data_IF_121393303430
#
_entry.id   IF_121393303430
#
_cell.length_a   1.000
_cell.length_b   1.000
_cell.length_c   1.000
_cell.angle_alpha   90.00
_cell.angle_beta   90.00
_cell.angle_gamma   90.00
#
_symmetry.space_group_name_H-M   'P 1'
#
loop_
_entity.id
_entity.type
_entity.pdbx_description
1 polymer ?
#
# COMPACT_ATOMS: atom_id res chain seq x y z
N UNK A 1 9.87 -3.80 -15.65
CA UNK A 1 8.01 -2.97 -15.77
C UNK A 1 6.96 -3.44 -14.48
N UNK A 2 6.95 -2.17 -13.69
CA UNK A 2 6.43 -2.39 -12.52
C UNK A 2 5.04 -2.80 -12.35
N UNK A 3 4.74 -3.34 -11.32
CA UNK A 3 3.61 -3.66 -10.50
C UNK A 3 1.66 -2.68 -10.67
N UNK A 4 1.56 -1.73 -12.06
CA UNK A 4 0.98 -0.98 -12.33
C UNK A 4 -0.26 -1.65 -13.50
N UNK A 5 -0.25 -2.51 -13.79
CA UNK A 5 -1.12 -3.14 -14.89
C UNK A 5 -2.14 -3.92 -14.15
N UNK A 6 -2.55 -4.25 -13.37
CA UNK A 6 -3.45 -6.03 -12.95
C UNK A 6 -4.63 -5.20 -12.56
N UNK A 7 -4.82 -4.20 -11.33
CA UNK A 7 -5.85 -3.75 -11.29
C UNK A 7 -6.70 -2.53 -12.65
N UNK A 8 -6.02 -2.60 -13.96
CA UNK A 8 -6.22 -1.44 -14.80
C UNK A 8 -7.14 -1.55 -16.10
N UNK A 9 -7.16 -2.54 -16.22
CA UNK A 9 -8.00 -3.92 -17.33
C UNK A 9 -9.59 -3.79 -16.91
N UNK A 10 -9.93 -3.56 -15.69
CA UNK A 10 -11.68 -3.91 -15.51
C UNK A 10 -12.35 -3.16 -15.41
N UNK A 11 -12.16 -1.60 -15.28
CA UNK A 11 -13.09 -0.40 -14.55
C UNK A 11 -13.02 1.05 -15.57
N UNK A 12 -11.94 0.90 -16.61
CA UNK A 12 -12.00 1.79 -17.98
C UNK A 12 -12.66 3.37 -17.10
N UNK A 13 -11.72 3.95 -16.71
CA UNK A 13 -11.69 6.01 -16.24
C UNK A 13 -10.75 5.68 -15.16
N UNK A 14 -9.49 6.25 -15.55
CA UNK A 14 -8.37 6.39 -14.05
C UNK A 14 -8.52 8.19 -13.86
N UNK A 15 -9.18 8.62 -12.45
CA UNK A 15 -9.52 9.72 -12.28
C UNK A 15 -7.90 10.47 -12.85
N UNK A 16 -8.25 11.88 -12.99
CA UNK A 16 -7.05 12.32 -13.68
C UNK A 16 -6.76 13.10 -12.21
N UNK A 17 -6.09 12.46 -11.74
CA UNK A 17 -4.93 12.87 -10.18
C UNK A 17 -4.48 14.56 -10.14
N UNK A 18 -4.97 15.52 -9.74
CA UNK A 18 -4.02 16.58 -9.63
C UNK A 18 -2.69 16.58 -8.64
N UNK A 19 -1.65 16.98 -9.05
CA UNK A 19 -0.27 16.95 -8.65
C UNK A 19 -0.89 17.82 -7.49
N UNK A 20 -0.47 18.01 -6.21
CA UNK A 20 -1.29 18.63 -4.92
C UNK A 20 0.16 19.05 -3.86
N UNK A 21 1.11 20.69 -3.90
CA UNK A 21 2.05 20.54 -2.80
C UNK A 21 1.36 19.84 -1.34
N UNK A 22 1.71 19.65 -0.51
CA UNK A 22 1.16 18.97 0.94
C UNK A 22 0.64 20.48 1.56
N UNK A 23 1.05 21.22 0.95
CA UNK A 23 0.90 22.96 1.82
C UNK A 23 -0.33 23.70 1.33
N UNK A 24 -0.95 22.79 0.56
CA UNK A 24 -1.89 23.44 -0.67
C UNK A 24 -3.14 22.41 -0.48
N UNK A 25 -2.89 21.28 0.34
CA UNK A 25 -3.84 20.23 0.99
C UNK A 25 -5.38 20.79 1.41
N UNK A 26 -4.98 21.79 2.40
CA UNK A 26 -6.56 22.58 3.31
C UNK A 26 -7.06 22.86 1.80
N UNK A 27 -6.74 23.54 0.81
CA UNK A 27 -7.56 24.28 -0.36
C UNK A 27 -8.16 23.77 -1.15
N UNK A 28 -7.93 22.32 -0.97
CA UNK A 28 -8.67 21.03 -2.09
C UNK A 28 -10.15 20.63 -1.16
N UNK A 29 -11.23 20.31 -1.98
CA UNK A 29 -12.48 20.01 -2.25
C UNK A 29 -12.27 18.67 -1.00
N UNK A 30 -13.50 18.04 -0.24
CA UNK A 30 -13.40 16.76 -0.19
C UNK A 30 -14.14 16.13 -1.54
N UNK A 31 -13.49 15.06 -1.50
CA UNK A 31 -13.74 13.89 -2.52
C UNK A 31 -12.73 14.14 -4.07
N UNK A 32 -11.93 15.66 -4.13
CA UNK A 32 -10.91 15.84 -4.77
C UNK A 32 -9.78 14.84 -4.79
N UNK A 33 -9.78 14.20 -6.43
CA UNK A 33 -8.53 13.66 -6.90
C UNK A 33 -7.13 14.45 -6.76
N UNK A 34 -6.31 13.87 -5.90
CA UNK A 34 -4.78 14.15 -5.63
C UNK A 34 -3.75 13.60 -6.17
N UNK A 35 -2.29 13.73 -6.30
CA UNK A 35 -0.95 13.76 -6.04
C UNK A 35 -0.56 13.86 -4.99
N UNK A 36 -0.09 12.99 -4.49
CA UNK A 36 0.51 13.75 -3.33
C UNK A 36 1.97 13.67 -2.84
N UNK A 37 3.17 13.35 -2.57
CA UNK A 37 4.68 12.83 -2.66
C UNK A 37 5.01 13.44 -0.49
N UNK A 38 5.52 12.41 -0.18
CA UNK A 38 6.08 12.54 0.95
C UNK A 38 6.87 11.40 1.31
N UNK A 39 7.51 11.39 3.06
CA UNK A 39 7.90 10.44 3.72
C UNK A 39 6.81 9.64 4.51
N UNK A 40 6.98 8.52 4.79
CA UNK A 40 5.83 7.66 5.42
C UNK A 40 6.19 7.53 6.95
N UNK A 41 6.10 7.60 7.55
CA UNK A 41 5.55 7.87 9.30
C UNK A 41 4.67 6.80 9.39
N UNK A 42 4.62 6.65 10.87
CA UNK A 42 3.67 5.44 11.34
C UNK A 42 2.69 6.47 12.10
N UNK A 43 1.66 6.05 11.93
CA UNK A 43 0.14 6.35 12.82
C UNK A 43 0.36 5.93 14.49
N UNK A 44 0.86 6.77 15.27
CA UNK A 44 0.99 6.10 16.81
C UNK A 44 -0.41 5.31 17.41
N UNK A 45 -1.43 5.96 16.36
CA UNK A 45 -2.64 5.01 16.84
C UNK A 45 -2.62 3.24 15.68
N UNK A 46 -1.77 3.03 14.92
CA UNK A 46 -2.03 2.33 13.80
C UNK A 46 -0.85 1.24 14.16
N UNK A 47 -1.62 -0.54 13.92
CA UNK A 47 -0.59 -1.30 14.41
C UNK A 47 0.34 -1.59 12.97
N UNK A 48 1.87 -1.63 13.61
CA UNK A 48 2.78 -2.10 12.18
C UNK A 48 2.74 -3.60 11.61
N UNK A 49 2.65 -3.58 10.52
CA UNK A 49 2.73 -4.47 9.43
C UNK A 49 4.27 -5.36 9.38
N UNK A 50 3.99 -6.76 9.24
CA UNK A 50 5.59 -7.49 9.23
C UNK A 50 5.68 -8.10 8.34
N UNK A 51 7.40 -7.93 7.59
CA UNK A 51 7.25 -8.78 6.51
C UNK A 51 7.09 -10.34 7.88
N UNK A 52 6.20 -11.51 6.59
CA UNK A 52 6.28 -13.00 6.84
C UNK A 52 7.35 -13.66 6.88
N UNK A 53 8.54 -12.88 6.00
CA UNK A 53 10.08 -13.84 5.55
C UNK A 53 11.16 -13.41 6.36
N UNK A 54 10.59 -11.75 6.58
CA UNK A 54 11.83 -10.96 7.25
C UNK A 54 11.98 -10.37 8.72
N UNK A 55 10.39 -10.35 8.78
CA UNK A 55 10.02 -9.49 10.18
C UNK A 55 10.00 -8.44 10.28
N UNK A 56 10.45 -7.75 8.74
CA UNK A 56 10.95 -6.39 8.73
C UNK A 56 9.50 -5.26 9.36
N UNK A 57 9.72 -4.23 9.32
CA UNK A 57 8.25 -3.63 9.86
C UNK A 57 7.81 -2.82 7.90
N UNK A 58 6.13 -2.69 8.39
CA UNK A 58 5.59 -2.04 6.83
C UNK A 58 4.47 -1.23 7.59
N UNK A 59 4.02 -0.79 6.46
CA UNK A 59 2.95 0.13 6.59
C UNK A 59 1.71 -0.59 5.38
N UNK A 60 2.82 -1.11 4.22
CA UNK A 60 1.90 -1.75 3.08
C UNK A 60 2.70 -2.92 2.69
N UNK A 61 2.09 -4.10 2.75
CA UNK A 61 2.79 -5.45 2.08
C UNK A 61 1.65 -5.72 1.26
N UNK A 62 2.74 -5.92 -0.27
CA UNK A 62 2.33 -6.88 -1.00
C UNK A 62 3.17 -8.43 -0.87
N UNK A 63 2.14 -9.58 -0.94
CA UNK A 63 2.46 -10.57 -1.35
C UNK A 63 2.11 -11.72 -2.20
N UNK A 64 3.57 -12.33 -2.97
CA UNK A 64 3.24 -12.79 -4.07
C UNK A 64 3.40 -14.19 -4.00
N UNK A 65 3.05 -15.47 -4.15
CA UNK A 65 3.65 -16.65 -4.02
C UNK A 65 3.43 -17.80 -4.80
N UNK A 66 4.08 -18.54 -5.36
CA UNK A 66 4.11 -19.55 -6.10
C UNK A 66 4.01 -20.66 -5.60
N UNK A 67 3.42 -21.73 -5.69
CA UNK A 67 3.70 -23.29 -5.42
C UNK A 67 4.36 -23.81 -6.69
N UNK A 68 5.30 -24.74 -6.15
CA UNK A 68 6.14 -25.47 -6.91
C UNK A 68 5.05 -26.70 -7.78
N UNK A 69 5.51 -26.78 -9.38
CA UNK A 69 4.85 -26.68 -10.20
C UNK A 69 5.37 -28.62 -9.75
N UNK A 70 4.20 -28.98 -9.45
CA UNK A 70 4.16 -30.61 -9.33
C UNK A 70 3.78 -31.05 -10.72
N UNK A 71 3.32 -31.21 -11.35
CA UNK A 71 3.08 -31.61 -12.98
C UNK A 71 3.84 -31.89 -14.02
N UNK A 72 4.94 -31.39 -13.97
CA UNK A 72 6.21 -31.76 -15.15
C UNK A 72 6.73 -32.92 -15.27
N UNK A 73 6.41 -34.14 -13.96
CA UNK A 73 6.60 -35.15 -14.13
C UNK A 73 6.41 -36.24 -14.70
N UNK A 74 4.67 -36.27 -15.09
CA UNK A 74 4.03 -37.66 -15.31
C UNK A 74 2.96 -37.47 -16.24
N UNK A 75 2.47 -35.80 -16.53
CA UNK A 75 1.61 -36.38 -17.45
C UNK A 75 1.22 -34.98 -18.51
N UNK A 76 2.10 -34.45 -18.77
CA UNK A 76 2.46 -33.18 -20.03
C UNK A 76 1.05 -32.41 -20.58
N UNK A 77 0.65 -31.86 -19.10
CA UNK A 77 -0.59 -31.38 -19.05
C UNK A 77 0.14 -29.50 -18.71
N UNK A 78 -0.65 -29.16 -19.33
CA UNK A 78 0.13 -27.12 -19.11
C UNK A 78 -0.44 -27.11 -18.11
N UNK A 79 0.67 -27.17 -17.18
CA UNK A 79 -0.25 -26.46 -15.68
C UNK A 79 -0.14 -25.35 -15.40
N UNK A 80 -1.25 -24.62 -15.68
CA UNK A 80 -1.08 -23.35 -15.27
C UNK A 80 -0.68 -23.39 -13.82
N UNK A 81 0.60 -22.48 -13.77
CA UNK A 81 1.39 -21.96 -12.43
C UNK A 81 0.59 -21.12 -11.16
N UNK A 82 -0.04 -21.43 -10.73
CA UNK A 82 -0.98 -20.94 -9.35
C UNK A 82 -0.39 -20.42 -9.00
N UNK A 83 -0.31 -19.21 -9.17
CA UNK A 83 0.11 -17.64 -8.47
C UNK A 83 -0.79 -17.34 -7.49
N UNK A 84 -0.66 -17.69 -6.03
CA UNK A 84 -1.54 -16.46 -5.33
C UNK A 84 -1.01 -15.00 -4.48
N UNK A 85 -1.69 -14.40 -4.94
CA UNK A 85 -1.14 -12.95 -4.42
C UNK A 85 -2.34 -12.57 -3.30
N UNK A 86 -1.75 -11.75 -2.54
CA UNK A 86 -2.36 -10.79 -1.43
C UNK A 86 -1.93 -9.77 -0.91
N UNK A 87 -2.89 -8.63 -0.59
CA UNK A 87 -2.00 -7.37 0.20
C UNK A 87 -2.88 -7.00 1.32
N UNK A 88 -2.00 -6.34 2.44
CA UNK A 88 -2.20 -6.07 3.78
C UNK A 88 -1.78 -4.68 3.61
N UNK A 89 -2.01 -3.58 4.48
CA UNK A 89 -2.31 -2.33 4.76
C UNK A 89 -2.51 -1.78 6.36
N UNK A 90 -2.17 -0.94 6.45
CA UNK A 90 -2.39 -0.29 7.68
C UNK A 90 -2.09 1.52 7.26
N UNK A 91 -3.05 2.19 8.08
CA UNK A 91 -3.03 3.87 8.03
C UNK A 91 -1.94 3.91 8.23
N UNK A 92 -1.49 5.50 7.68
CA UNK A 92 -0.35 5.93 8.09
C UNK A 92 0.14 7.55 7.96
N UNK A 93 1.35 8.20 8.41
CA UNK A 93 1.35 9.13 8.01
C UNK A 93 1.98 9.72 6.42
N UNK A 94 1.58 10.72 5.88
CA UNK A 94 2.64 11.04 4.82
C UNK A 94 2.89 12.74 5.24
N UNK A 95 4.01 12.64 5.53
CA UNK A 95 4.67 13.76 5.77
C UNK A 95 5.33 14.51 4.68
N UNK A 96 5.72 15.66 4.25
CA UNK A 96 5.99 16.30 3.93
C UNK A 96 6.47 17.79 4.05
N UNK A 97 8.18 18.02 4.49
CA UNK A 97 8.08 19.20 5.64
C UNK A 97 7.55 19.60 7.28
N UNK A 98 6.98 20.57 7.29
CA UNK A 98 6.43 20.68 7.79
C UNK A 98 4.71 20.20 8.19
N UNK A 99 4.41 19.90 6.97
CA UNK A 99 3.27 19.64 6.99
C UNK A 99 2.59 18.22 6.58
N UNK A 100 1.51 17.39 7.21
CA UNK A 100 1.19 16.00 6.98
C UNK A 100 0.02 16.12 6.64
N UNK A 101 -0.25 14.72 6.50
CA UNK A 101 -1.60 14.13 5.98
C UNK A 101 -1.70 12.44 6.46
N UNK A 102 -3.17 12.14 6.74
CA UNK A 102 -3.11 10.54 7.06
C UNK A 102 -3.90 10.56 6.00
N UNK A 103 -3.17 9.00 5.33
CA UNK A 103 -3.36 8.17 4.77
C UNK A 103 -4.51 6.90 5.04
N UNK A 104 -5.35 6.86 4.59
CA UNK A 104 -6.37 6.08 5.10
C UNK A 104 -6.55 5.07 3.84
N UNK A 105 -6.43 4.36 4.39
CA UNK A 105 -6.32 2.35 3.37
C UNK A 105 -7.27 1.71 3.42
N UNK A 106 -7.89 0.72 2.56
CA UNK A 106 -8.88 -0.38 2.48
C UNK A 106 -7.89 -0.96 3.42
N UNK A 107 -8.46 -2.12 4.38
CA UNK A 107 -7.75 -3.23 5.27
C UNK A 107 -8.11 -4.16 3.84
N UNK A 108 -6.92 -4.83 3.58
CA UNK A 108 -6.33 -5.76 2.84
C UNK A 108 -6.39 -7.23 3.40
N UNK A 109 -6.20 -8.11 2.53
CA UNK A 109 -6.15 -9.34 3.63
C UNK A 109 -5.44 -9.67 4.93
N UNK A 110 -4.96 -10.82 5.13
CA UNK A 110 -4.16 -11.23 6.32
C UNK A 110 -2.97 -12.27 5.34
N UNK A 111 -1.97 -11.05 5.08
CA UNK A 111 -0.84 -12.14 4.60
C UNK A 111 -0.42 -13.07 5.85
N UNK A 112 0.12 -12.84 6.64
CA UNK A 112 0.30 -13.77 7.89
C UNK A 112 0.06 -14.78 8.04
N UNK A 113 -1.32 -15.22 7.92
CA UNK A 113 -2.17 -16.34 7.68
C UNK A 113 -2.01 -17.05 5.88
N UNK A 114 -2.02 -16.42 5.01
CA UNK A 114 -2.25 -16.98 3.70
C UNK A 114 -0.33 -17.45 3.89
N UNK A 115 0.68 -16.93 4.32
CA UNK A 115 1.86 -17.14 4.53
C UNK A 115 2.25 -18.44 4.98
N UNK A 116 1.25 -18.62 6.29
CA UNK A 116 1.22 -20.03 7.42
C UNK A 116 0.74 -20.85 6.70
N UNK A 117 0.04 -20.77 6.14
CA UNK A 117 -1.22 -21.47 4.96
C UNK A 117 -0.38 -22.44 4.23
N UNK A 118 0.10 -21.35 3.21
CA UNK A 118 0.68 -22.31 1.90
C UNK A 118 2.41 -22.46 2.17
N UNK A 119 3.04 -21.90 3.56
CA UNK A 119 4.12 -22.94 3.85
C UNK A 119 3.64 -24.03 4.86
N UNK A 120 2.74 -24.04 5.31
CA UNK A 120 2.34 -25.56 5.78
C UNK A 120 2.46 -26.73 4.55
N UNK A 121 1.23 -26.24 3.62
CA UNK A 121 1.19 -27.04 2.39
C UNK A 121 2.52 -27.44 1.34
N UNK A 122 3.15 -26.42 1.23
CA UNK A 122 4.53 -26.82 0.20
C UNK A 122 5.50 -26.60 0.61
N UNK A 123 5.92 -26.51 1.91
CA UNK A 123 7.25 -26.18 2.69
C UNK A 123 7.62 -25.53 2.18
N UNK A 124 9.44 -25.65 2.33
CA UNK A 124 10.48 -24.90 1.69
C UNK A 124 10.75 -25.19 0.33
N UNK A 125 9.84 -25.47 -0.95
CA UNK A 125 10.05 -25.41 -2.24
C UNK A 125 8.38 -24.08 -2.67
N UNK A 126 8.00 -23.71 -1.61
CA UNK A 126 7.34 -22.21 -2.06
C UNK A 126 8.10 -21.25 -2.61
N UNK A 127 7.95 -20.48 -3.56
CA UNK A 127 8.37 -19.61 -3.99
C UNK A 127 7.89 -18.05 -3.17
N UNK A 128 8.42 -17.40 -3.28
CA UNK A 128 7.59 -15.95 -2.31
C UNK A 128 8.26 -15.01 -2.39
N UNK A 129 7.64 -13.99 -2.85
CA UNK A 129 8.51 -12.22 -2.98
C UNK A 129 6.96 -12.15 -2.13
N UNK A 130 8.08 -10.50 -1.56
CA UNK A 130 7.22 -9.55 -0.74
C UNK A 130 7.90 -8.11 -0.74
N UNK A 131 6.99 -7.67 -1.79
CA UNK A 131 7.21 -5.55 -1.65
C UNK A 131 6.25 -5.04 -0.05
N UNK A 132 7.32 -4.18 0.06
CA UNK A 132 6.89 -3.22 0.97
C UNK A 132 7.21 -1.99 1.30
N UNK A 133 6.12 -1.37 1.86
CA UNK A 133 6.22 0.04 2.04
C UNK A 133 6.59 0.10 3.65
N UNK A 134 7.90 1.05 3.61
CA UNK A 134 8.64 0.99 5.11
C UNK A 134 8.45 2.55 5.54
N UNK A 135 8.18 2.69 7.23
CA UNK A 135 8.59 3.51 7.72
C UNK A 135 10.17 4.34 7.18
N UNK A 136 9.80 5.17 7.04
CA UNK A 136 10.77 6.46 6.13
C UNK A 136 10.75 6.26 4.73
N UNK A 137 10.32 5.60 3.94
CA UNK A 137 10.14 5.49 2.57
C UNK A 137 9.41 7.00 2.04
N UNK A 138 10.19 7.21 0.69
CA UNK A 138 9.31 8.19 0.19
C UNK A 138 8.45 8.08 -0.99
N UNK A 139 7.27 8.13 -1.34
CA UNK A 139 6.15 7.42 -2.16
C UNK A 139 5.37 8.84 -2.45
N UNK A 140 5.11 7.98 -3.77
CA UNK A 140 3.70 9.00 -4.30
C UNK A 140 2.32 8.29 -3.89
N UNK A 141 1.69 9.41 -3.57
CA UNK A 141 0.51 8.71 -2.92
C UNK A 141 -0.54 9.31 -3.88
N UNK A 142 -1.75 8.49 -4.54
CA UNK A 142 -2.34 9.01 -5.02
C UNK A 142 -4.52 8.87 -4.19
N UNK A 143 -5.05 9.66 -4.39
CA UNK A 143 -6.71 9.01 -3.91
C UNK A 143 -6.92 10.59 -4.15
N UNK A 144 -8.56 10.47 -2.65
CA UNK A 144 -9.52 11.52 -2.75
C UNK A 144 -9.25 12.19 -1.26
N UNK A 145 -8.96 13.25 -1.26
CA UNK A 145 -9.24 14.37 -0.38
C UNK A 145 -10.91 13.57 0.67
N UNK A 146 -10.55 13.43 1.82
CA UNK A 146 -11.58 13.35 2.69
C UNK A 146 -11.80 14.38 3.75
N UNK A 147 -11.55 14.23 4.96
CA UNK A 147 -11.77 15.09 5.80
C UNK A 147 -10.88 16.26 5.93
N UNK A 148 -11.08 17.38 6.02
CA UNK A 148 -9.77 18.45 6.15
C UNK A 148 -10.04 18.87 7.47
N UNK A 149 -9.05 18.80 8.67
CA UNK A 149 -9.44 19.31 9.49
C UNK A 149 -9.58 20.51 9.81
N UNK A 150 -10.33 21.16 10.62
CA UNK A 150 -10.75 22.66 10.91
C UNK A 150 -9.52 23.78 11.24
N UNK A 151 -8.84 24.62 10.69
CA UNK A 151 -7.77 25.70 10.68
C UNK A 151 -7.81 26.18 12.29
N UNK A 152 -7.15 25.94 13.38
CA UNK A 152 -6.97 26.69 14.45
C UNK A 152 -7.40 26.47 15.32
N UNK A 153 -7.64 25.15 15.72
CA UNK A 153 -8.45 24.97 17.18
C UNK A 153 -7.01 24.46 18.14
N UNK A 154 -7.42 25.31 19.07
CA UNK A 154 -5.79 25.39 20.14
C UNK A 154 -5.96 24.12 20.82
N UNK A 155 -6.60 23.16 20.99
CA UNK A 155 -6.30 21.42 20.99
C UNK A 155 -6.31 20.92 20.01
N UNK A 156 -5.99 20.69 19.28
CA UNK A 156 -5.55 19.84 18.03
C UNK A 156 -3.99 18.92 18.53
N UNK A 157 -4.49 17.87 18.71
CA UNK A 157 -3.84 16.72 19.02
C UNK A 157 -3.47 15.42 17.69
N UNK A 158 -3.93 16.10 16.87
CA UNK A 158 -3.80 15.33 15.36
C UNK A 158 -2.56 16.02 14.65
N UNK A 159 -1.50 14.61 14.51
CA UNK A 159 -0.44 15.59 13.49
C UNK A 159 -0.39 15.83 12.28
N UNK A 160 -1.60 15.33 11.69
CA UNK A 160 -2.12 15.82 10.59
C UNK A 160 -3.45 16.97 10.28
N UNK A 161 -3.40 16.80 8.92
CA UNK A 161 -4.24 18.36 8.24
C UNK A 161 -5.46 18.22 7.14
N UNK A 162 -5.19 16.78 6.78
CA UNK A 162 -6.18 16.70 6.39
C UNK A 162 -6.10 14.70 6.47
N UNK A 163 -7.13 14.26 5.81
CA UNK A 163 -7.18 12.38 5.67
C UNK A 163 -7.08 12.49 3.91
N UNK A 164 -6.58 11.27 3.48
CA UNK A 164 -6.55 11.01 1.97
C UNK A 164 -7.03 9.36 1.69
N UNK A 165 -8.07 9.36 1.29
CA UNK A 165 -8.47 7.60 0.72
C UNK A 165 -7.20 7.54 0.01
N UNK A 166 -6.91 6.36 0.00
CA UNK A 166 -5.41 6.18 -0.98
C UNK A 166 -6.01 5.24 -2.03
N UNK A 167 -5.88 5.44 -3.49
CA UNK A 167 -6.43 4.81 -4.24
C UNK A 167 -5.15 3.39 -5.18
N UNK A 168 -3.85 4.88 -5.19
CA UNK A 168 -2.69 3.89 -5.64
C UNK A 168 -1.79 4.68 -5.15
N UNK A 169 -0.59 4.02 -4.74
CA UNK A 169 0.84 4.47 -4.30
C UNK A 169 2.04 3.78 -5.11
N UNK A 170 2.81 4.59 -5.31
CA UNK A 170 4.40 4.37 -6.51
C UNK A 170 5.40 4.74 -5.14
N UNK A 171 6.79 4.18 -4.99
CA UNK A 171 7.57 4.25 -4.49
C UNK A 171 8.51 4.96 -5.57
N UNK A 172 8.71 6.43 -4.61
CA UNK A 172 9.06 7.65 -5.28
C UNK A 172 10.98 6.99 -5.50
N UNK A 173 11.44 5.97 -6.22
CA UNK A 173 12.36 5.62 -6.83
C UNK A 173 13.62 6.50 -7.12
N UNK A 174 15.02 7.41 -6.30
CA UNK A 174 15.20 8.09 -7.16
C UNK A 174 15.67 8.04 -8.89
N UNK A 175 14.91 8.50 -9.59
CA UNK A 175 15.90 8.44 -10.72
C UNK A 175 16.89 9.58 -11.19
#
# INVERSE_FOLDING_TARGET
>A
MGVRAWLDDVLGRRPRYRAVAMAAVVECRPGEAVELRGVVEVDESGALLHDPLTGAPAVVLRYEATPPTITERYFGLNAETSRYSSWQATDFILRAGEHAVRVELAPGGRVDELHARLSAEHGVRLEVEVERIAPGDRITVRGRIGETAPTGSPHRREPWTATIHADEFDDASPS
#
